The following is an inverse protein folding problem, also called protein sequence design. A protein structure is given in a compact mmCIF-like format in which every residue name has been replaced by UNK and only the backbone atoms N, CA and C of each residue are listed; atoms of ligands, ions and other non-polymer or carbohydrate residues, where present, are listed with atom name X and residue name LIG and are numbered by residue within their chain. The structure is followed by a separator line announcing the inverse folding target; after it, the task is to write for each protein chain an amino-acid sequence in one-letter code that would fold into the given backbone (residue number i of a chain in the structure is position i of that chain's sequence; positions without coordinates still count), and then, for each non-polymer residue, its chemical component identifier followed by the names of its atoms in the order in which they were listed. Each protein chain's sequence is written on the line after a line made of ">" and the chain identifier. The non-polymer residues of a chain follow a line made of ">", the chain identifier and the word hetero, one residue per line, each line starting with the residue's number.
data_IF_602671930819
#
_entry.id   IF_602671930819
#
_cell.length_a   1.000
_cell.length_b   1.000
_cell.length_c   1.000
_cell.angle_alpha   90.00
_cell.angle_beta   90.00
_cell.angle_gamma   90.00
#
_symmetry.space_group_name_H-M   'P 1'
#
loop_
_entity.id
_entity.type
_entity.pdbx_description
1 polymer ?
#
# COMPACT_ATOMS: atom_id res chain seq x y z
N UNK A 1 -17.38 34.68 -69.05
CA UNK A 1 -16.39 33.49 -68.57
C UNK A 1 -15.34 34.18 -67.08
N UNK A 2 -15.75 34.07 -65.78
CA UNK A 2 -14.99 34.52 -64.84
C UNK A 2 -14.59 33.34 -63.65
N UNK A 3 -13.71 33.31 -63.03
CA UNK A 3 -13.88 32.23 -63.01
C UNK A 3 -14.22 31.96 -60.85
N UNK A 4 -14.51 30.67 -60.93
CA UNK A 4 -15.27 30.57 -60.25
C UNK A 4 -14.20 28.94 -58.82
N UNK A 5 -13.53 29.12 -58.49
CA UNK A 5 -12.27 28.84 -57.56
C UNK A 5 -11.67 29.26 -56.64
N UNK A 6 -12.26 29.66 -55.54
CA UNK A 6 -11.88 29.71 -54.53
C UNK A 6 -12.89 29.25 -52.87
N UNK A 7 -12.58 27.63 -52.84
CA UNK A 7 -13.62 27.34 -52.31
C UNK A 7 -13.48 25.84 -51.71
N UNK A 8 -11.82 25.69 -52.06
CA UNK A 8 -11.55 24.15 -51.18
C UNK A 8 -10.20 24.22 -50.68
N UNK A 9 -9.97 24.86 -49.60
CA UNK A 9 -8.74 24.57 -48.72
C UNK A 9 -8.89 24.76 -47.48
N UNK A 10 -9.86 24.18 -47.23
CA UNK A 10 -10.42 24.00 -45.45
C UNK A 10 -11.13 22.13 -45.21
N UNK A 11 -9.90 21.26 -45.67
CA UNK A 11 -10.77 19.90 -45.27
C UNK A 11 -9.58 18.82 -45.10
N UNK A 12 -8.30 19.38 -44.89
CA UNK A 12 -7.28 18.32 -44.48
C UNK A 12 -6.80 18.16 -43.24
N UNK A 13 -7.39 18.33 -42.31
CA UNK A 13 -6.89 18.40 -40.76
C UNK A 13 -7.95 17.43 -40.08
N UNK A 14 -8.51 16.56 -40.40
CA UNK A 14 -8.89 15.23 -39.52
C UNK A 14 -9.07 14.09 -39.86
N UNK A 15 -7.60 13.29 -40.16
CA UNK A 15 -7.27 12.57 -40.11
C UNK A 15 -6.23 11.61 -39.47
N UNK A 16 -5.57 12.64 -38.81
CA UNK A 16 -4.66 12.16 -37.53
C UNK A 16 -5.27 11.84 -35.67
N UNK A 17 -6.07 11.15 -35.57
CA UNK A 17 -6.29 10.68 -34.48
C UNK A 17 -6.79 9.30 -34.20
N UNK A 18 -6.89 8.40 -34.96
CA UNK A 18 -7.68 7.37 -34.65
C UNK A 18 -6.71 6.60 -34.34
N UNK A 19 -6.27 6.11 -32.83
CA UNK A 19 -5.52 5.13 -32.21
C UNK A 19 -4.28 5.78 -31.49
N UNK A 20 -3.93 5.73 -30.31
CA UNK A 20 -4.50 4.25 -29.58
C UNK A 20 -5.30 5.43 -28.13
N UNK A 21 -6.38 5.67 -28.39
CA UNK A 21 -7.19 5.38 -27.13
C UNK A 21 -7.39 4.15 -26.57
N UNK A 22 -6.18 3.07 -26.08
CA UNK A 22 -6.40 2.03 -25.73
C UNK A 22 -5.34 1.82 -24.39
N UNK A 23 -5.11 1.85 -22.76
CA UNK A 23 -4.78 2.00 -22.09
C UNK A 23 -4.99 3.11 -21.17
N UNK A 24 -6.80 3.69 -21.40
CA UNK A 24 -6.85 4.55 -19.98
C UNK A 24 -7.57 3.01 -19.67
N UNK A 25 -7.36 1.75 -19.49
CA UNK A 25 -7.95 0.93 -18.46
C UNK A 25 -7.43 1.66 -17.18
N UNK A 26 -8.27 2.41 -16.32
CA UNK A 26 -8.10 2.70 -15.32
C UNK A 26 -8.48 0.97 -14.01
N UNK A 27 -7.16 0.94 -14.01
CA UNK A 27 -6.01 -0.08 -13.13
C UNK A 27 -6.65 0.28 -11.17
N UNK A 28 -7.86 -0.78 -11.89
CA UNK A 28 -8.32 -0.84 -10.32
C UNK A 28 -7.63 -2.08 -9.66
N UNK A 29 -6.55 -2.09 -10.41
CA UNK A 29 -5.61 -3.40 -9.67
C UNK A 29 -4.34 -2.69 -9.57
N UNK A 30 -4.15 -1.43 -9.80
CA UNK A 30 -2.86 -0.47 -9.29
C UNK A 30 -2.45 -0.89 -8.50
N UNK A 31 -1.46 -1.75 -7.85
CA UNK A 31 -0.43 -1.98 -6.90
C UNK A 31 -0.57 -0.81 -6.01
N UNK A 32 -0.52 -0.64 -4.79
CA UNK A 32 -0.63 0.41 -3.57
C UNK A 32 0.94 0.59 -3.56
N UNK A 33 1.96 1.69 -3.79
CA UNK A 33 2.87 1.52 -3.31
C UNK A 33 3.29 1.98 -1.46
N UNK A 34 4.03 1.00 -0.74
CA UNK A 34 4.18 1.30 0.67
C UNK A 34 4.29 2.79 0.79
N UNK A 35 4.73 3.96 0.57
CA UNK A 35 4.82 5.04 0.83
C UNK A 35 3.24 5.18 0.83
N UNK A 36 2.41 5.17 -0.14
CA UNK A 36 1.26 5.35 -0.03
C UNK A 36 0.69 4.85 1.01
N UNK A 37 0.43 3.80 1.27
CA UNK A 37 -0.04 3.06 2.14
C UNK A 37 0.29 3.67 3.56
N UNK A 38 1.55 3.59 3.94
CA UNK A 38 2.13 4.09 5.22
C UNK A 38 1.35 5.43 5.56
N UNK A 39 1.49 6.38 4.02
CA UNK A 39 0.25 8.05 4.37
C UNK A 39 -1.10 7.45 4.48
N UNK A 40 -1.62 6.30 4.49
CA UNK A 40 -2.85 6.28 4.95
C UNK A 40 -3.11 6.18 6.17
N UNK A 41 -1.88 4.80 6.81
CA UNK A 41 -1.91 4.20 7.66
C UNK A 41 -1.74 5.40 8.92
N UNK A 42 -0.93 6.68 8.68
CA UNK A 42 -0.70 7.55 9.49
C UNK A 42 -2.14 8.20 9.26
N UNK A 43 -2.85 9.10 8.39
CA UNK A 43 -3.67 9.77 8.41
C UNK A 43 -4.77 9.08 9.32
N UNK A 44 -5.10 7.61 9.34
CA UNK A 44 -5.98 6.80 10.11
C UNK A 44 -5.29 6.86 11.24
N UNK A 45 -4.51 6.37 11.90
CA UNK A 45 -3.34 6.43 13.41
C UNK A 45 -3.73 7.44 14.06
N UNK A 46 -3.33 8.71 13.22
CA UNK A 46 -3.31 9.90 13.44
C UNK A 46 -4.87 10.70 14.37
N UNK A 47 -6.07 10.25 13.37
CA UNK A 47 -7.37 10.59 14.08
C UNK A 47 -7.65 9.72 15.39
N UNK A 48 -7.02 8.52 15.77
CA UNK A 48 -7.17 8.09 16.74
C UNK A 48 -6.07 8.44 17.81
N UNK A 49 -5.29 9.36 17.87
CA UNK A 49 -4.41 9.94 18.86
C UNK A 49 -2.96 8.62 18.63
N UNK A 50 -2.38 8.46 17.33
CA UNK A 50 -1.31 7.63 17.38
C UNK A 50 -0.76 8.32 15.80
N UNK A 51 0.11 6.63 15.69
CA UNK A 51 1.03 7.12 14.57
C UNK A 51 0.68 5.83 13.66
N UNK A 52 1.76 5.82 12.41
CA UNK A 52 2.35 4.81 11.82
C UNK A 52 3.87 4.33 11.37
N UNK A 53 4.37 3.65 11.54
CA UNK A 53 5.58 2.64 11.79
C UNK A 53 5.48 1.92 10.54
N UNK A 54 7.15 1.59 9.94
CA UNK A 54 7.10 1.31 8.77
C UNK A 54 8.18 0.34 9.52
N UNK A 55 8.42 -1.19 8.92
CA UNK A 55 9.83 -1.73 9.30
C UNK A 55 9.66 -3.00 8.48
N UNK A 56 11.29 -3.33 7.59
CA UNK A 56 11.98 -3.49 6.78
C UNK A 56 12.71 -4.61 6.79
N UNK A 57 12.78 -5.81 6.01
CA UNK A 57 13.52 -6.12 5.55
C UNK A 57 14.01 -6.98 7.07
N UNK A 58 15.24 -7.01 7.80
CA UNK A 58 15.64 -7.74 8.53
C UNK A 58 14.54 -7.54 10.29
N UNK A 59 13.90 -6.24 10.16
CA UNK A 59 13.09 -6.09 11.59
C UNK A 59 11.43 -6.67 10.94
N UNK A 60 11.44 -6.59 9.58
CA UNK A 60 10.07 -7.23 9.27
C UNK A 60 10.09 -8.78 9.56
N UNK A 61 11.13 -9.45 9.42
CA UNK A 61 11.19 -11.04 9.11
C UNK A 61 11.63 -11.49 10.66
N UNK A 62 11.81 -10.43 11.60
CA UNK A 62 12.06 -10.85 12.90
C UNK A 62 10.89 -10.58 13.72
N UNK A 63 9.93 -9.83 13.52
CA UNK A 63 8.54 -9.68 13.93
C UNK A 63 7.72 -10.70 13.33
N UNK A 64 7.90 -11.08 11.78
CA UNK A 64 6.96 -11.92 11.25
C UNK A 64 7.22 -13.33 12.02
N UNK A 65 8.32 -13.91 12.19
CA UNK A 65 9.09 -15.07 12.82
C UNK A 65 8.35 -15.16 14.09
N UNK A 66 8.23 -14.03 14.87
CA UNK A 66 7.57 -13.90 16.12
C UNK A 66 6.29 -14.32 15.93
N UNK A 67 5.25 -13.39 14.86
CA UNK A 67 3.63 -13.78 15.12
C UNK A 67 3.38 -14.17 14.47
N UNK A 68 4.27 -15.12 13.42
CA UNK A 68 3.54 -17.07 12.93
C UNK A 68 4.11 -17.80 13.91
N UNK A 69 5.12 -17.49 14.62
CA UNK A 69 5.00 -18.71 16.18
C UNK A 69 4.88 -18.66 17.32
N UNK A 70 4.73 -17.61 17.39
CA UNK A 70 4.53 -17.51 19.14
C UNK A 70 3.13 -16.52 19.32
N UNK A 71 2.46 -15.99 18.28
CA UNK A 71 1.17 -15.61 18.96
C UNK A 71 -0.11 -16.30 18.30
N UNK A 72 -1.05 -16.70 19.55
CA UNK A 72 -2.08 -17.61 18.82
C UNK A 72 -1.65 -18.85 17.96
N UNK A 73 -2.30 -18.85 17.28
CA UNK A 73 -2.11 -20.50 16.38
C UNK A 73 -1.18 -20.18 15.30
N UNK A 74 -0.53 -21.11 15.08
CA UNK A 74 0.09 -20.74 14.04
C UNK A 74 0.59 -19.97 12.34
N UNK A 75 1.06 -19.22 12.03
CA UNK A 75 0.60 -18.71 10.80
C UNK A 75 1.61 -18.80 9.86
N UNK A 76 1.08 -18.36 8.46
CA UNK A 76 2.07 -18.29 7.29
C UNK A 76 1.93 -16.95 7.03
N UNK A 77 2.18 -15.81 7.63
CA UNK A 77 2.03 -14.42 7.14
C UNK A 77 3.71 -13.95 6.91
N UNK A 78 3.36 -13.51 5.17
CA UNK A 78 4.32 -12.69 4.58
C UNK A 78 4.51 -11.86 4.22
N UNK A 79 5.75 -11.16 4.13
CA UNK A 79 6.06 -9.63 3.67
C UNK A 79 7.33 -9.26 3.84
N UNK A 80 8.08 -8.57 2.92
CA UNK A 80 8.94 -7.54 2.83
C UNK A 80 9.42 -6.42 3.38
N UNK A 81 8.22 -5.57 4.01
CA UNK A 81 7.85 -4.53 5.10
C UNK A 81 6.53 -4.93 5.33
N UNK A 82 6.52 -4.66 6.49
CA UNK A 82 5.18 -3.79 7.06
C UNK A 82 4.69 -2.43 7.76
N UNK A 83 3.50 -2.39 7.30
CA UNK A 83 3.02 -0.88 8.02
C UNK A 83 2.33 -1.23 9.32
N UNK A 84 2.68 -0.70 10.25
CA UNK A 84 2.23 -0.38 11.48
C UNK A 84 1.77 0.43 12.06
N UNK A 85 0.18 0.43 11.96
CA UNK A 85 -0.70 1.50 12.25
C UNK A 85 -0.68 1.39 13.85
N UNK A 86 -1.08 2.45 15.24
CA UNK A 86 -0.89 2.64 16.39
C UNK A 86 -2.70 3.19 16.51
N UNK A 87 -3.48 2.74 17.39
CA UNK A 87 -4.59 3.15 17.03
C UNK A 87 -5.24 3.08 18.92
N UNK A 88 -4.41 4.05 19.73
CA UNK A 88 -4.54 3.89 21.32
C UNK A 88 -5.84 3.87 21.99
N UNK A 89 -7.10 4.99 21.24
CA UNK A 89 -7.89 5.37 21.95
C UNK A 89 -9.06 3.75 21.64
N UNK A 90 -8.45 3.53 20.26
CA UNK A 90 -9.14 1.87 20.41
C UNK A 90 -8.66 0.90 20.47
N UNK A 91 -7.72 0.90 21.52
CA UNK A 91 -7.03 0.07 22.11
C UNK A 91 -6.38 -1.17 21.44
N UNK A 92 -5.60 -1.14 20.06
CA UNK A 92 -5.43 -1.63 19.55
C UNK A 92 -4.49 -1.14 18.29
N UNK A 93 -3.44 -2.37 17.75
CA UNK A 93 -2.17 -2.37 16.40
C UNK A 93 -2.62 -3.09 15.24
N UNK A 94 -2.61 -2.23 14.35
CA UNK A 94 -3.08 -2.89 13.21
C UNK A 94 -1.94 -3.08 12.49
N UNK A 95 -1.36 -4.22 11.60
CA UNK A 95 -0.48 -4.60 11.08
C UNK A 95 -0.81 -4.93 9.47
N UNK A 96 -0.04 -3.81 8.47
CA UNK A 96 -0.38 -4.35 7.14
C UNK A 96 0.64 -5.05 6.38
N UNK A 97 0.36 -5.83 5.66
CA UNK A 97 1.76 -6.64 5.21
C UNK A 97 2.02 -5.73 3.43
N UNK A 98 3.33 -5.90 3.10
CA UNK A 98 3.35 -5.47 1.84
C UNK A 98 4.62 -6.47 0.98
N UNK A 99 3.78 -7.36 0.34
CA UNK A 99 5.02 -8.31 -0.68
C UNK A 99 5.22 -7.47 -2.11
N UNK A 100 6.92 -7.63 -2.01
CA UNK A 100 7.33 -7.05 -3.18
C UNK A 100 7.17 -6.11 -3.95
N UNK A 101 6.81 -4.90 -3.01
CA UNK A 101 6.35 -3.40 -3.15
C UNK A 101 5.14 -2.94 -3.29
N UNK A 102 4.26 -4.46 -3.19
CA UNK A 102 2.51 -4.48 -3.03
C UNK A 102 1.74 -4.57 -1.57
N UNK A 103 1.29 -3.76 -1.59
CA UNK A 103 -0.03 -4.11 -0.78
C UNK A 103 -0.57 -5.48 -0.31
N UNK A 104 -0.51 -6.02 0.67
CA UNK A 104 -1.83 -7.21 0.13
C UNK A 104 -2.73 -6.46 1.33
N UNK A 105 -3.81 -5.88 0.46
CA UNK A 105 -5.16 -5.67 1.42
C UNK A 105 -5.46 -6.92 1.70
N UNK A 106 -5.27 -7.77 1.25
CA UNK A 106 -6.29 -9.06 1.86
C UNK A 106 -5.88 -9.59 3.40
N UNK A 107 -4.74 -8.99 3.49
CA UNK A 107 -4.02 -9.33 4.69
C UNK A 107 -4.35 -8.24 5.94
N UNK A 108 -4.70 -8.33 6.98
CA UNK A 108 -4.36 -6.88 7.80
C UNK A 108 -4.68 -7.72 9.47
N UNK A 109 -3.52 -8.03 9.93
CA UNK A 109 -3.63 -8.23 11.27
C UNK A 109 -4.03 -7.32 12.36
N UNK A 110 -4.91 -7.65 13.76
CA UNK A 110 -5.15 -6.58 14.49
C UNK A 110 -4.26 -7.46 15.73
N UNK A 111 -3.45 -6.66 16.70
CA UNK A 111 -3.09 -7.44 17.84
C UNK A 111 -3.49 -6.11 18.73
N UNK A 112 -3.32 -6.97 20.08
CA UNK A 112 -3.32 -6.26 21.28
C UNK A 112 -1.83 -5.54 21.26
N UNK A 113 -2.02 -4.19 22.19
CA UNK A 113 -0.61 -3.84 22.31
C UNK A 113 0.56 -4.70 22.81
N UNK A 114 -0.02 -5.30 23.82
CA UNK A 114 1.02 -6.26 24.72
C UNK A 114 1.49 -7.24 23.55
N UNK A 115 0.79 -7.82 22.63
CA UNK A 115 1.94 -8.95 22.16
C UNK A 115 2.34 -8.06 20.41
N UNK A 116 2.13 -6.79 20.38
CA UNK A 116 2.80 -6.24 19.30
C UNK A 116 4.35 -5.80 19.86
N UNK A 117 3.94 -5.19 20.93
CA UNK A 117 5.36 -4.81 21.82
C UNK A 117 6.80 -5.84 21.81
N UNK A 118 5.88 -7.45 21.87
CA UNK A 118 6.69 -8.67 22.21
C UNK A 118 7.47 -9.07 20.72
N UNK A 119 6.79 -8.82 19.85
CA UNK A 119 7.02 -8.84 18.10
C UNK A 119 7.87 -8.14 17.87
N UNK A 120 7.75 -6.73 18.16
CA UNK A 120 8.59 -5.43 17.93
C UNK A 120 9.79 -5.67 18.58
N UNK A 121 10.00 -6.53 20.09
CA UNK A 121 11.23 -6.52 20.30
C UNK A 121 12.16 -7.34 20.09
N UNK A 122 11.34 -8.47 19.75
CA UNK A 122 11.71 -9.79 18.40
C UNK A 122 12.58 -9.28 17.23
N UNK A 123 11.94 -8.48 16.47
CA UNK A 123 12.27 -7.80 15.76
C UNK A 123 13.24 -6.43 15.88
N UNK A 124 13.77 -6.21 17.01
CA UNK A 124 14.83 -5.08 16.97
C UNK A 124 15.79 -5.98 17.77
N UNK A 125 15.99 -7.08 18.08
CA UNK A 125 16.72 -8.19 18.32
C UNK A 125 17.55 -7.61 20.47
N UNK A 126 16.44 -6.84 20.65
CA UNK A 126 15.87 -6.03 22.24
C UNK A 126 15.47 -7.81 23.05
N UNK A 127 15.66 -8.60 23.61
CA UNK A 127 15.27 -9.70 24.39
C UNK A 127 15.33 -9.31 25.74
N UNK A 128 14.04 -9.32 26.40
CA UNK A 128 14.12 -9.43 27.91
C UNK A 128 14.22 -10.70 28.56
#
# INVERSE_FOLDING_TARGET
>A
MKSLLLGAMLGLASLVSFAPASQAATDANACQSVDFIKGQADAGSARHGGRAIRLDGVEAAGFLDYLNNRIGDPTDYKGDTLIIGFYPDLGYVLVGFVLNGCADQGTLVKLDPTSFMKAYEAARGTTV
#
